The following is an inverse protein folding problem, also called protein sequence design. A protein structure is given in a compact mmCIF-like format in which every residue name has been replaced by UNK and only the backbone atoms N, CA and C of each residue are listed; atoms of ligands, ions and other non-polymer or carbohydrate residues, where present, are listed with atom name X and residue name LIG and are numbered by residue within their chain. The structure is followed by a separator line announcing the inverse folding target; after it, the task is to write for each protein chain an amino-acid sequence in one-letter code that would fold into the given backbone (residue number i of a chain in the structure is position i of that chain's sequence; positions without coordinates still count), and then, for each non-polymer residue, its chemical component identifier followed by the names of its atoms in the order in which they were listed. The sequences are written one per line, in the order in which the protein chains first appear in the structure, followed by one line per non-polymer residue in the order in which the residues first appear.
data_IF_550273459579
#
_entry.id   IF_550273459579
#
_cell.length_a   1.000
_cell.length_b   1.000
_cell.length_c   1.000
_cell.angle_alpha   90.00
_cell.angle_beta   90.00
_cell.angle_gamma   90.00
#
_symmetry.space_group_name_H-M   'P 1'
#
loop_
_entity.id
_entity.type
_entity.pdbx_description
1 polymer ?
#
# COMPACT_ATOMS: atom_id res chain seq x y z
N UNK A 1 -16.99 8.89 -6.43
CA UNK A 1 -15.91 7.36 -5.92
C UNK A 1 -16.77 6.73 -5.59
N UNK A 2 -15.99 5.55 -5.37
CA UNK A 2 -16.32 4.06 -4.77
C UNK A 2 -15.44 3.18 -4.46
N UNK A 3 -15.52 3.95 -3.32
CA UNK A 3 -14.34 3.20 -2.60
C UNK A 3 -15.53 1.59 -1.97
N UNK A 4 -14.15 0.01 -2.22
CA UNK A 4 -15.29 -0.76 -1.37
C UNK A 4 -15.47 -0.02 0.32
N UNK A 5 -17.14 -0.14 0.55
CA UNK A 5 -17.63 0.04 1.66
C UNK A 5 -18.03 1.73 1.66
N UNK A 6 -17.86 2.23 0.95
CA UNK A 6 -18.54 4.06 0.71
C UNK A 6 -18.13 5.24 2.06
N UNK A 7 -16.82 4.53 1.93
CA UNK A 7 -15.72 5.19 3.14
C UNK A 7 -15.14 6.36 2.91
N UNK A 8 -15.17 7.28 2.86
CA UNK A 8 -13.76 8.47 3.10
C UNK A 8 -12.99 8.04 4.01
N UNK A 9 -11.36 8.36 3.61
CA UNK A 9 -10.59 8.58 4.83
C UNK A 9 -9.61 9.24 4.25
N UNK A 10 -8.87 9.69 5.26
CA UNK A 10 -8.05 10.88 5.45
C UNK A 10 -6.10 10.06 5.34
N UNK A 11 -5.10 10.24 4.60
CA UNK A 11 -3.98 9.45 4.32
C UNK A 11 -3.37 10.59 4.49
N UNK A 12 -2.30 10.49 5.94
CA UNK A 12 -1.39 11.13 5.78
C UNK A 12 0.16 10.92 5.10
N UNK A 13 0.43 12.00 3.84
CA UNK A 13 1.27 11.86 2.75
C UNK A 13 2.60 12.25 3.88
N UNK A 14 3.84 11.35 3.73
CA UNK A 14 5.19 11.88 3.56
C UNK A 14 5.34 13.41 2.95
N UNK A 15 6.10 14.21 3.73
CA UNK A 15 6.43 15.40 3.28
C UNK A 15 6.88 15.37 1.97
N UNK A 16 8.05 14.67 1.67
CA UNK A 16 8.90 14.14 0.11
C UNK A 16 7.72 13.63 -0.92
N UNK A 17 7.02 13.13 -0.45
CA UNK A 17 5.66 12.48 -1.42
C UNK A 17 4.78 13.93 -1.67
N UNK A 18 4.59 14.55 -0.82
CA UNK A 18 4.07 15.94 -1.26
C UNK A 18 4.40 16.91 -2.17
N UNK A 19 6.36 17.15 -2.22
CA UNK A 19 6.97 17.82 -2.97
C UNK A 19 6.48 17.31 -4.09
N UNK A 20 6.98 15.82 -4.70
CA UNK A 20 6.98 15.48 -5.84
C UNK A 20 5.26 15.34 -6.38
N UNK A 21 4.44 15.54 -5.43
CA UNK A 21 3.16 15.76 -6.14
C UNK A 21 2.93 17.59 -6.24
N UNK A 22 3.52 18.20 -5.50
CA UNK A 22 3.49 19.69 -5.93
C UNK A 22 4.17 19.98 -7.38
N UNK A 23 5.33 19.12 -7.56
CA UNK A 23 6.28 19.30 -9.11
C UNK A 23 5.74 18.17 -10.32
N UNK A 24 4.45 17.30 -10.06
CA UNK A 24 3.76 16.66 -10.96
C UNK A 24 2.75 17.96 -11.61
N UNK A 25 2.28 18.49 -10.37
CA UNK A 25 0.86 19.26 -10.72
C UNK A 25 1.74 20.58 -11.34
N UNK A 26 2.75 21.20 -11.26
CA UNK A 26 3.32 22.65 -12.11
C UNK A 26 3.63 22.09 -12.96
N UNK A 27 4.20 21.04 -13.23
CA UNK A 27 4.58 20.47 -14.73
C UNK A 27 3.55 20.40 -15.60
N UNK A 28 2.20 19.40 -15.13
CA UNK A 28 0.56 19.12 -15.49
C UNK A 28 0.28 20.80 -16.14
N UNK A 29 0.08 21.43 -15.37
CA UNK A 29 -0.25 23.07 -15.63
C UNK A 29 0.42 23.57 -16.25
N UNK A 30 1.64 23.75 -16.38
CA UNK A 30 2.87 24.14 -17.60
C UNK A 30 2.41 23.50 -19.12
N UNK A 31 2.53 22.47 -19.13
CA UNK A 31 2.28 21.38 -20.46
C UNK A 31 0.63 21.86 -21.43
N UNK A 32 -0.37 21.49 -20.34
CA UNK A 32 -2.16 21.61 -20.76
C UNK A 32 -2.22 23.27 -20.75
N UNK A 33 -1.94 24.32 -19.64
CA UNK A 33 -2.41 25.41 -19.89
C UNK A 33 -3.52 25.54 -18.71
N UNK A 34 -4.88 25.25 -19.16
CA UNK A 34 -6.17 24.86 -18.70
C UNK A 34 -6.63 23.44 -18.52
N UNK A 35 -5.78 23.31 -16.67
CA UNK A 35 -6.21 21.64 -16.58
C UNK A 35 -7.62 21.74 -16.15
N UNK A 36 -8.64 21.61 -16.61
CA UNK A 36 -9.67 21.13 -15.68
C UNK A 36 -10.24 19.62 -15.92
N UNK A 37 -9.08 18.80 -15.51
CA UNK A 37 -9.11 17.56 -14.86
C UNK A 37 -9.42 17.34 -13.55
N UNK A 38 -10.58 16.72 -13.12
CA UNK A 38 -10.49 17.08 -11.22
C UNK A 38 -9.77 15.55 -11.03
N UNK A 39 -8.97 14.85 -11.61
CA UNK A 39 -8.46 13.75 -11.27
C UNK A 39 -6.58 13.94 -10.43
N UNK A 40 -6.62 13.74 -9.82
CA UNK A 40 -5.13 13.81 -9.53
C UNK A 40 -3.85 13.01 -10.42
N UNK A 41 -4.38 12.44 -10.80
CA UNK A 41 -3.59 11.34 -11.90
C UNK A 41 -4.05 11.57 -13.04
N UNK A 42 -3.69 12.18 -14.19
CA UNK A 42 -4.17 12.35 -15.35
C UNK A 42 -3.21 12.28 -16.44
N UNK A 43 -3.66 10.97 -17.27
CA UNK A 43 -3.54 10.78 -18.58
C UNK A 43 -3.55 11.67 -19.96
N UNK A 44 -4.50 12.62 -19.63
CA UNK A 44 -4.58 13.44 -20.81
C UNK A 44 -5.18 14.55 -19.85
N UNK A 45 -5.33 16.01 -20.83
CA UNK A 45 -6.02 17.20 -19.89
C UNK A 45 -7.57 16.51 -19.80
N UNK A 46 -8.19 15.62 -20.64
CA UNK A 46 -9.67 14.88 -19.39
C UNK A 46 -10.12 13.69 -19.72
N UNK A 47 -8.75 13.36 -19.43
CA UNK A 47 -8.60 11.66 -19.02
C UNK A 47 -7.84 11.43 -17.65
N UNK A 48 -8.44 10.76 -16.19
CA UNK A 48 -7.81 9.86 -15.72
C UNK A 48 -6.73 9.20 -16.62
N UNK A 49 -5.70 8.95 -15.24
CA UNK A 49 -5.36 7.38 -15.50
C UNK A 49 -6.18 6.16 -15.35
N UNK A 50 -6.05 4.68 -15.74
CA UNK A 50 -6.59 3.72 -15.34
C UNK A 50 -5.54 3.06 -15.27
N UNK A 51 -5.98 1.64 -14.71
CA UNK A 51 -5.08 0.15 -14.32
C UNK A 51 -4.11 -0.12 -15.06
N UNK A 52 -4.78 0.09 -16.55
CA UNK A 52 -4.37 -0.57 -17.70
C UNK A 52 -2.79 0.67 -17.89
N UNK A 53 -3.07 1.84 -18.13
CA UNK A 53 -1.68 2.54 -17.61
C UNK A 53 -0.92 2.44 -16.78
N UNK A 54 -1.43 2.29 -15.52
CA UNK A 54 -0.33 2.24 -14.77
C UNK A 54 0.66 0.95 -14.53
N UNK A 55 -0.09 0.09 -14.88
CA UNK A 55 0.81 -1.46 -14.59
C UNK A 55 2.12 -1.61 -15.40
N UNK A 56 2.03 -1.16 -16.97
CA UNK A 56 3.10 -0.97 -17.71
C UNK A 56 4.22 0.23 -16.64
N UNK A 57 4.18 1.34 -16.04
CA UNK A 57 4.77 2.32 -16.32
C UNK A 57 5.09 1.94 -14.68
N UNK A 58 4.08 0.88 -13.89
CA UNK A 58 5.15 0.65 -12.84
C UNK A 58 5.94 -0.56 -12.98
N UNK A 59 5.83 -1.18 -14.00
CA UNK A 59 6.94 -2.50 -14.23
C UNK A 59 8.03 -1.70 -14.62
N UNK A 60 7.94 -1.12 -15.79
CA UNK A 60 9.40 -0.39 -16.30
C UNK A 60 9.96 0.07 -14.70
N UNK A 61 9.57 1.37 -13.99
CA UNK A 61 9.92 1.50 -12.68
C UNK A 61 10.45 0.46 -12.35
N UNK A 62 10.11 -0.50 -11.85
CA UNK A 62 10.65 -1.52 -11.34
C UNK A 62 11.88 -1.99 -12.32
N UNK A 63 11.61 -2.45 -13.48
CA UNK A 63 13.07 -2.43 -14.09
C UNK A 63 14.06 -1.89 -13.92
N UNK A 64 13.47 -0.61 -14.37
CA UNK A 64 14.91 0.66 -14.29
C UNK A 64 15.44 0.37 -13.04
N UNK A 65 14.52 0.17 -12.05
CA UNK A 65 15.73 0.63 -10.31
C UNK A 65 15.56 -1.26 -9.79
N UNK A 66 16.36 -2.07 -11.32
CA UNK A 66 16.58 -3.13 -11.02
C UNK A 66 15.74 -4.34 -9.52
N UNK A 67 14.59 -4.17 -9.37
CA UNK A 67 13.86 -4.73 -8.67
C UNK A 67 13.08 -6.03 -9.90
N UNK A 68 13.32 -6.15 -10.99
CA UNK A 68 12.13 -6.83 -11.91
C UNK A 68 12.75 -8.24 -11.41
N UNK A 69 11.50 -9.45 -11.29
CA UNK A 69 11.83 -10.53 -10.73
C UNK A 69 10.64 -11.06 -11.19
N UNK A 70 10.78 -12.13 -12.10
CA UNK A 70 10.06 -12.76 -12.47
C UNK A 70 8.82 -14.12 -11.67
N UNK A 71 7.62 -14.43 -12.29
CA UNK A 71 7.32 -14.91 -11.06
C UNK A 71 7.85 -16.55 -10.95
N UNK A 72 8.10 -17.05 -9.98
CA UNK A 72 9.50 -17.88 -9.27
C UNK A 72 8.29 -18.96 -8.44
N UNK A 73 8.54 -20.72 -8.27
CA UNK A 73 8.01 -21.20 -7.47
C UNK A 73 9.40 -21.77 -6.89
N UNK A 74 9.76 -21.71 -5.98
CA UNK A 74 10.71 -22.51 -4.96
C UNK A 74 10.01 -23.22 -4.00
N UNK A 75 10.31 -24.60 -3.95
CA UNK A 75 9.70 -25.51 -3.31
C UNK A 75 7.93 -25.05 -3.41
N UNK A 76 7.06 -25.24 -1.91
CA UNK A 76 5.92 -25.05 -1.36
C UNK A 76 5.22 -23.54 -2.16
N UNK A 77 6.38 -22.56 -2.18
CA UNK A 77 6.34 -21.01 -2.28
C UNK A 77 5.81 -20.49 -3.52
N UNK A 78 4.94 -19.87 -3.83
CA UNK A 78 5.05 -19.23 -4.88
C UNK A 78 5.61 -17.75 -4.67
N UNK A 79 6.41 -17.46 -5.15
CA UNK A 79 7.26 -15.87 -5.23
C UNK A 79 6.48 -15.10 -6.41
N UNK A 80 5.68 -14.00 -6.39
CA UNK A 80 5.26 -13.59 -7.19
C UNK A 80 5.36 -12.10 -8.36
N UNK A 81 5.64 -11.96 -9.41
CA UNK A 81 6.56 -10.60 -9.53
C UNK A 81 5.92 -9.49 -8.99
N UNK A 82 6.58 -8.25 -8.86
CA UNK A 82 6.22 -7.26 -8.46
C UNK A 82 5.40 -6.38 -8.92
N UNK A 83 4.16 -6.29 -8.17
CA UNK A 83 3.05 -5.29 -8.32
C UNK A 83 2.48 -4.26 -7.92
N UNK A 84 1.72 -3.45 -7.92
CA UNK A 84 1.13 -2.03 -7.41
C UNK A 84 0.77 -2.64 -6.22
N UNK A 85 0.38 -3.24 -5.70
CA UNK A 85 -0.56 -4.17 -4.52
C UNK A 85 0.83 -4.76 -3.72
N UNK A 86 2.15 -4.75 -4.44
CA UNK A 86 3.34 -5.65 -3.48
C UNK A 86 4.27 -4.68 -3.15
N UNK A 87 3.85 -3.12 -3.35
CA UNK A 87 4.09 -1.95 -2.35
C UNK A 87 3.39 -1.65 -1.12
N UNK A 88 1.73 -2.05 -1.44
CA UNK A 88 1.23 -1.50 -0.39
C UNK A 88 1.64 -2.93 1.23
N UNK A 89 1.85 -4.28 -0.19
CA UNK A 89 2.07 -5.14 0.98
C UNK A 89 3.09 -4.80 1.64
N UNK A 90 4.34 -4.37 1.42
CA UNK A 90 5.91 -3.61 1.65
C UNK A 90 5.52 -2.38 2.78
N UNK A 91 5.02 -1.76 2.53
CA UNK A 91 4.58 -0.95 3.56
C UNK A 91 4.08 -1.11 4.57
N UNK A 92 2.96 -2.16 4.58
CA UNK A 92 2.37 -2.68 6.15
C UNK A 92 3.54 -3.36 6.51
N UNK A 93 3.91 -4.17 5.99
CA UNK A 93 5.01 -5.31 6.27
C UNK A 93 6.53 -4.48 7.48
N UNK A 94 7.04 -3.22 6.55
CA UNK A 94 7.78 -2.57 7.05
C UNK A 94 7.26 -1.64 7.85
N UNK A 95 6.30 -0.92 8.29
CA UNK A 95 5.99 0.03 9.03
C UNK A 95 6.05 -1.49 10.48
N UNK A 96 5.24 -2.24 10.49
CA UNK A 96 5.44 -2.86 11.73
C UNK A 96 6.88 -3.60 11.97
N UNK A 97 7.51 -3.64 10.85
CA UNK A 97 8.80 -4.20 11.21
C UNK A 97 9.33 -2.69 12.33
N UNK A 98 9.56 -1.60 11.29
CA UNK A 98 9.97 -0.96 12.06
C UNK A 98 9.46 -0.72 13.75
N UNK A 99 8.41 -0.54 13.78
CA UNK A 99 7.47 -0.59 15.04
C UNK A 99 8.25 -1.33 16.02
N UNK A 100 8.46 -3.01 15.58
CA UNK A 100 8.86 -3.76 16.69
C UNK A 100 10.57 -3.47 16.71
N UNK A 101 11.24 -3.31 16.06
CA UNK A 101 12.86 -2.73 16.23
C UNK A 101 12.55 -1.35 16.79
N UNK A 102 11.92 -0.97 16.93
CA UNK A 102 11.56 0.47 18.34
C UNK A 102 11.03 -0.49 19.36
N UNK A 103 10.93 -1.59 19.49
CA UNK A 103 10.85 -1.77 20.77
C UNK A 103 9.32 -1.52 21.22
N UNK A 104 8.14 -1.42 19.80
CA UNK A 104 6.90 -0.84 20.41
C UNK A 104 6.04 -2.39 20.00
N UNK A 105 4.92 -2.85 20.48
CA UNK A 105 4.13 -3.85 20.38
C UNK A 105 3.32 -3.51 18.57
N UNK A 106 3.40 -4.57 17.99
CA UNK A 106 3.21 -4.47 16.84
C UNK A 106 1.47 -4.45 16.43
N UNK A 107 1.43 -5.52 18.00
CA UNK A 107 -0.26 -5.46 17.92
C UNK A 107 -1.25 -3.74 18.35
N UNK A 108 -0.35 -3.25 18.70
CA UNK A 108 -1.54 -1.72 19.28
C UNK A 108 -1.25 -1.32 18.06
N UNK A 109 -0.30 -1.15 16.97
CA UNK A 109 0.01 -0.57 15.47
C UNK A 109 -1.10 -0.77 14.54
N UNK A 110 -1.80 -2.15 14.94
CA UNK A 110 -2.38 -2.94 13.80
C UNK A 110 -3.96 -2.09 13.47
N UNK A 111 -4.33 -1.20 14.63
CA UNK A 111 -5.79 -0.69 14.12
C UNK A 111 -5.49 0.64 13.18
N UNK A 112 -4.09 1.69 13.59
CA UNK A 112 -3.96 2.17 12.88
C UNK A 112 -3.59 1.80 11.60
N UNK A 113 -2.81 1.19 11.50
CA UNK A 113 -2.58 0.52 9.85
C UNK A 113 -3.50 0.00 9.22
N UNK A 114 -4.77 -0.78 10.05
CA UNK A 114 -6.17 -0.63 9.70
C UNK A 114 -6.55 0.19 8.69
N UNK A 115 -6.92 0.71 9.72
CA UNK A 115 -7.58 2.51 9.10
C UNK A 115 -6.85 2.63 7.79
N UNK A 116 -5.16 3.14 8.30
CA UNK A 116 -4.53 3.93 6.76
C UNK A 116 -4.55 3.38 5.72
N UNK A 117 -4.58 1.79 5.65
CA UNK A 117 -5.01 0.47 4.45
C UNK A 117 -6.45 0.70 3.92
N UNK A 118 -7.55 1.32 4.85
CA UNK A 118 -8.67 0.92 4.31
C UNK A 118 -9.31 -0.50 4.84
N UNK A 119 -8.95 -1.82 5.60
CA UNK A 119 -9.15 -2.80 5.45
C UNK A 119 -10.23 -3.03 6.88
N UNK A 120 -11.68 -3.33 6.18
CA UNK A 120 -12.68 -3.22 6.99
C UNK A 120 -12.56 -4.63 7.99
N UNK A 121 -11.95 -5.52 7.15
CA UNK A 121 -11.24 -6.74 8.56
C UNK A 121 -10.14 -6.87 8.77
N UNK A 122 -9.57 -7.11 10.12
CA UNK A 122 -8.22 -6.58 10.96
C UNK A 122 -7.47 -8.64 10.27
N UNK A 123 -8.62 -9.28 9.48
CA UNK A 123 -7.90 -10.91 9.20
C UNK A 123 -6.88 -10.52 7.92
N UNK A 124 -7.07 -9.04 7.48
CA UNK A 124 -6.58 -8.75 5.81
C UNK A 124 -5.05 -8.18 6.16
N UNK A 125 -4.73 -7.52 7.85
CA UNK A 125 -3.90 -6.87 8.19
C UNK A 125 -3.09 -7.84 8.71
N UNK A 126 -3.24 -9.07 9.69
CA UNK A 126 -2.64 -10.41 10.16
C UNK A 126 -2.00 -10.83 9.43
N UNK A 127 -2.47 -10.97 8.17
CA UNK A 127 -1.53 -11.74 7.15
C UNK A 127 -0.02 -10.80 7.59
N UNK A 128 0.17 -10.16 7.63
CA UNK A 128 1.46 -8.77 7.64
C UNK A 128 2.38 -9.65 8.66
N UNK A 129 2.13 -10.14 10.28
CA UNK A 129 2.08 -10.32 11.20
C UNK A 129 3.01 -11.50 11.00
N UNK A 130 2.27 -12.45 10.35
CA UNK A 130 3.18 -13.68 9.78
C UNK A 130 4.69 -13.79 9.27
N UNK A 131 4.85 -12.43 8.80
CA UNK A 131 6.14 -12.29 7.82
C UNK A 131 7.05 -11.19 8.74
N UNK A 132 6.76 -10.94 10.28
CA UNK A 132 7.56 -10.88 11.05
C UNK A 132 8.68 -11.36 11.65
N UNK A 133 8.36 -12.54 11.96
CA UNK A 133 8.76 -13.37 12.74
C UNK A 133 8.27 -14.52 13.01
N UNK A 134 8.55 -15.98 13.56
CA UNK A 134 7.72 -17.24 14.28
C UNK A 134 7.20 -17.21 15.03
N UNK A 135 7.93 -16.13 16.56
CA UNK A 135 7.81 -15.50 17.92
C UNK A 135 6.60 -14.92 17.48
N UNK A 136 6.25 -14.05 16.62
CA UNK A 136 5.14 -13.10 16.72
C UNK A 136 3.69 -14.20 16.56
N UNK A 137 3.64 -15.34 15.66
CA UNK A 137 2.71 -16.47 15.46
C UNK A 137 1.88 -16.54 17.05
N UNK A 138 2.37 -16.82 17.85
CA UNK A 138 1.68 -17.18 19.10
C UNK A 138 1.04 -16.14 19.51
N UNK A 139 1.35 -15.10 19.52
CA UNK A 139 0.68 -13.50 20.50
C UNK A 139 -0.53 -13.81 19.50
N UNK A 140 -0.26 -13.36 17.92
CA UNK A 140 -1.39 -13.08 16.92
C UNK A 140 -2.13 -13.93 16.91
N UNK A 141 -2.16 -15.51 17.18
CA UNK A 141 -3.52 -16.21 17.48
C UNK A 141 -4.16 -15.82 18.67
N UNK A 142 -3.81 -15.38 19.81
CA UNK A 142 -4.57 -14.73 20.84
C UNK A 142 -4.92 -13.67 20.79
N UNK A 143 -4.60 -12.66 20.12
CA UNK A 143 -4.91 -11.73 19.31
C UNK A 143 -6.35 -11.86 18.86
N UNK A 144 -6.33 -12.63 17.68
CA UNK A 144 -7.43 -12.88 16.75
C UNK A 144 -8.18 -13.61 17.38
N UNK A 145 -8.29 -14.40 18.34
CA UNK A 145 -9.19 -15.30 19.32
C UNK A 145 -10.02 -14.20 20.18
N UNK A 146 -9.45 -12.86 20.89
CA UNK A 146 -9.91 -12.36 21.72
C UNK A 146 -10.41 -11.12 20.83
N UNK A 147 -10.30 -10.85 19.69
CA UNK A 147 -10.91 -9.65 19.59
C UNK A 147 -12.07 -10.42 17.96
N UNK A 148 -11.94 -11.46 17.64
CA UNK A 148 -12.90 -12.03 16.43
C UNK A 148 -14.47 -12.32 17.28
N UNK A 149 -14.78 -11.90 18.70
CA UNK A 149 -16.07 -11.66 19.39
C UNK A 149 -16.51 -10.72 19.47
N UNK A 150 -16.51 -9.49 19.48
CA UNK A 150 -17.11 -8.25 19.69
C UNK A 150 -17.88 -8.18 18.13
N UNK A 151 -19.38 -8.06 18.74
CA UNK A 151 -20.26 -7.71 16.92
C UNK A 151 -19.97 -6.17 17.09
#
# INVERSE_FOLDING_TARGET
EKTKFKKDRLIPIPGAVAVEITNYLAVRQSLWGADDNPYLLAASPKKPFYDYLIRPRFHQAVGDIGLSCPRQTIGTTNIGSPTPHSLRHSFAVNTLKRITEQGRSPQHALPVLAAYLGHCEYKHTTKYLKLLDASHRHNLVAFIQTHAHRP
#
